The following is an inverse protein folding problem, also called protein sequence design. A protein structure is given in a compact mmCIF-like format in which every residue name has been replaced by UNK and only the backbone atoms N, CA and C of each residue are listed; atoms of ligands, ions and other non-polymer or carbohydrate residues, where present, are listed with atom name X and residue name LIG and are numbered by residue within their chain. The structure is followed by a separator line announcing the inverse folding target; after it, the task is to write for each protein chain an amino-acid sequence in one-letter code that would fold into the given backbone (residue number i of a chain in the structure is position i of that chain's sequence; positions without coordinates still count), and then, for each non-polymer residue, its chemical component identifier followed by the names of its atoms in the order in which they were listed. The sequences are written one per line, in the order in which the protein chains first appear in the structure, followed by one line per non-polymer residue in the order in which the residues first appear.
data_IF_903568219494
#
_entry.id   IF_903568219494
#
_cell.length_a   1.000
_cell.length_b   1.000
_cell.length_c   1.000
_cell.angle_alpha   90.00
_cell.angle_beta   90.00
_cell.angle_gamma   90.00
#
_symmetry.space_group_name_H-M   'P 1'
#
loop_
_entity.id
_entity.type
_entity.pdbx_description
1 polymer ?
#
# COMPACT_ATOMS: atom_id res chain seq x y z
N UNK A 1 30.77 17.89 13.75
CA UNK A 1 30.20 16.47 13.55
C UNK A 1 29.01 16.27 12.79
N UNK A 2 29.14 15.65 11.54
CA UNK A 2 27.68 15.22 10.76
C UNK A 2 27.38 13.99 11.63
N UNK A 3 26.47 13.71 12.03
CA UNK A 3 26.10 12.37 12.81
C UNK A 3 25.52 11.44 11.77
N UNK A 4 26.09 10.36 11.97
CA UNK A 4 26.18 9.09 10.49
C UNK A 4 24.97 9.05 10.74
N UNK A 5 24.43 9.51 9.26
CA UNK A 5 23.25 8.54 8.91
C UNK A 5 23.00 7.01 8.98
N UNK A 6 21.89 6.53 9.55
CA UNK A 6 21.75 5.43 9.53
C UNK A 6 21.78 4.51 7.94
N UNK A 7 22.59 4.22 7.74
CA UNK A 7 22.90 3.47 6.23
C UNK A 7 21.80 2.65 5.76
N UNK A 8 21.54 1.87 6.99
CA UNK A 8 21.09 0.39 7.09
C UNK A 8 19.42 0.82 6.63
N UNK A 9 18.90 2.05 7.57
CA UNK A 9 17.53 2.53 7.28
C UNK A 9 17.09 3.17 6.29
N UNK A 10 18.48 4.25 5.46
CA UNK A 10 18.39 4.84 3.75
C UNK A 10 18.10 3.42 2.95
N UNK A 11 19.10 2.31 3.03
CA UNK A 11 18.91 1.09 2.30
C UNK A 11 17.57 0.48 2.04
N UNK A 12 17.01 0.50 3.51
CA UNK A 12 15.56 -0.27 3.55
C UNK A 12 14.57 1.04 2.89
N UNK A 13 14.72 2.03 3.62
CA UNK A 13 13.93 2.94 2.78
C UNK A 13 13.65 2.98 1.31
N UNK A 14 15.16 2.98 0.30
CA UNK A 14 14.95 2.70 -0.78
C UNK A 14 14.89 1.70 -1.33
N UNK A 15 15.29 0.74 -0.94
CA UNK A 15 14.47 -0.50 -1.49
C UNK A 15 12.80 -0.73 -1.51
N UNK A 16 12.11 -0.20 -0.16
CA UNK A 16 11.19 -0.65 0.17
C UNK A 16 10.21 0.36 -0.97
N UNK A 17 10.60 1.52 -0.97
CA UNK A 17 9.80 2.32 -2.18
C UNK A 17 10.15 1.93 -3.56
N UNK A 18 10.88 0.93 -4.20
CA UNK A 18 11.37 0.95 -5.14
C UNK A 18 9.90 -0.31 -5.44
N UNK A 19 10.11 -1.66 -4.13
CA UNK A 19 9.07 -2.61 -4.36
C UNK A 19 7.16 -1.43 -4.45
N UNK A 20 7.31 -0.90 -3.79
CA UNK A 20 5.73 -0.18 -3.62
C UNK A 20 5.36 0.88 -5.02
N UNK A 21 6.89 1.19 -6.25
CA UNK A 21 6.46 1.83 -7.22
C UNK A 21 6.26 0.75 -8.09
N UNK A 22 7.22 -0.92 -8.26
CA UNK A 22 6.93 -1.62 -8.65
C UNK A 22 5.36 -2.63 -8.34
N UNK A 23 4.89 -2.56 -7.02
CA UNK A 23 3.96 -3.44 -6.94
C UNK A 23 2.29 -1.86 -7.09
N UNK A 24 2.62 -1.15 -7.70
CA UNK A 24 1.26 0.22 -7.78
C UNK A 24 0.78 -0.29 -8.73
N UNK A 25 1.98 -0.92 -9.84
CA UNK A 25 0.88 -1.26 -11.30
C UNK A 25 -0.22 -2.08 -11.32
N UNK A 26 0.17 -3.40 -10.47
CA UNK A 26 -0.96 -4.28 -10.52
C UNK A 26 -1.84 -3.55 -9.65
N UNK A 27 -1.61 -3.52 -8.56
CA UNK A 27 -2.52 -2.46 -7.69
C UNK A 27 -3.41 -1.71 -8.20
N UNK A 28 -2.98 -0.82 -9.42
CA UNK A 28 -3.78 0.36 -10.32
C UNK A 28 -4.81 -0.48 -11.06
N UNK A 29 -4.25 -1.40 -11.15
CA UNK A 29 -5.00 -2.46 -12.73
C UNK A 29 -5.98 -3.23 -11.90
N UNK A 30 -5.89 -3.68 -10.80
CA UNK A 30 -6.93 -4.11 -9.81
C UNK A 30 -7.93 -2.86 -9.34
N UNK A 31 -7.59 -1.38 -9.11
CA UNK A 31 -8.50 -0.45 -8.58
C UNK A 31 -9.38 -0.33 -9.80
N UNK A 32 -8.54 -0.36 -11.06
CA UNK A 32 -9.64 -0.18 -12.53
C UNK A 32 -10.43 -1.06 -12.84
N UNK A 33 -10.06 -2.74 -12.49
CA UNK A 33 -11.10 -3.35 -12.63
C UNK A 33 -11.81 -3.71 -11.78
N UNK A 34 -12.18 -3.37 -10.69
CA UNK A 34 -12.81 -2.57 -9.48
C UNK A 34 -14.09 -1.83 -9.53
N UNK A 35 -14.05 -1.08 -10.45
CA UNK A 35 -14.84 -0.44 -11.23
C UNK A 35 -16.02 -1.16 -12.32
N UNK A 36 -15.68 -1.83 -12.77
CA UNK A 36 -16.86 -2.84 -13.33
C UNK A 36 -18.02 -3.93 -12.48
N UNK A 37 -17.29 -3.69 -11.13
CA UNK A 37 -17.85 -4.47 -10.43
C UNK A 37 -19.02 -3.66 -10.04
N UNK A 38 -19.48 -2.26 -10.58
CA UNK A 38 -20.56 -1.42 -10.14
C UNK A 38 -21.72 -1.76 -11.71
N UNK A 39 -21.12 -2.62 -12.53
CA UNK A 39 -22.09 -2.51 -13.80
C UNK A 39 -23.48 -2.75 -13.39
N UNK A 40 -23.61 -3.75 -12.20
CA UNK A 40 -24.63 -4.48 -11.73
C UNK A 40 -25.77 -3.04 -11.25
N UNK A 41 -27.00 -3.18 -11.43
CA UNK A 41 -28.13 -2.19 -11.39
C UNK A 41 -28.68 -2.40 -9.18
N UNK A 42 -28.65 -3.37 -8.93
CA UNK A 42 -28.82 -3.39 -7.59
C UNK A 42 -27.83 -2.74 -6.64
N UNK A 43 -28.15 -1.57 -6.83
CA UNK A 43 -27.32 -0.78 -5.61
C UNK A 43 -27.77 -0.54 -3.86
N UNK A 44 -28.87 -1.42 -3.60
CA UNK A 44 -29.47 -1.56 -2.28
C UNK A 44 -29.12 -3.09 -1.35
N UNK A 45 -28.38 -3.88 -2.20
CA UNK A 45 -27.95 -4.63 -1.76
C UNK A 45 -26.68 -4.87 -0.64
N UNK A 46 -26.74 -5.92 0.45
CA UNK A 46 -25.32 -6.05 0.94
C UNK A 46 -24.15 -6.08 0.19
N UNK A 47 -24.74 -6.94 -0.80
CA UNK A 47 -23.37 -7.21 -1.53
C UNK A 47 -22.95 -5.90 -2.12
N UNK A 48 -23.34 -4.82 -2.94
CA UNK A 48 -23.17 -3.19 -3.16
C UNK A 48 -22.40 -2.62 -2.39
N UNK A 49 -22.58 -2.22 -1.54
CA UNK A 49 -22.39 -2.16 0.03
C UNK A 49 -21.06 -2.37 -0.02
N UNK A 50 -20.66 -3.55 0.38
CA UNK A 50 -18.87 -4.57 0.31
C UNK A 50 -18.11 -3.71 -0.67
N UNK A 51 -18.85 -4.02 -1.93
CA UNK A 51 -18.28 -3.80 -2.99
C UNK A 51 -17.38 -2.37 -2.54
N UNK A 52 -18.39 -1.11 -2.91
CA UNK A 52 -18.24 -0.06 -2.05
C UNK A 52 -16.93 0.31 -1.28
N UNK A 53 -17.08 -0.76 -0.22
CA UNK A 53 -15.92 -0.78 0.97
C UNK A 53 -14.94 -0.77 0.42
N UNK A 54 -14.96 -1.91 -0.60
CA UNK A 54 -13.97 -2.59 -0.98
C UNK A 54 -12.85 -1.85 -1.97
N UNK A 55 -13.79 -1.15 -3.29
CA UNK A 55 -13.22 0.21 -3.70
C UNK A 55 -13.00 1.30 -2.87
N UNK A 56 -13.26 1.43 -1.86
CA UNK A 56 -12.96 3.14 -1.11
C UNK A 56 -11.86 2.49 -0.92
N UNK A 57 -11.21 1.42 0.07
CA UNK A 57 -10.30 0.55 0.59
C UNK A 57 -8.99 0.40 -0.59
N UNK A 58 -9.26 0.17 -1.57
CA UNK A 58 -8.34 0.12 -2.62
C UNK A 58 -7.78 1.44 -2.94
N UNK A 59 -8.64 2.30 -3.30
CA UNK A 59 -8.06 4.04 -3.57
C UNK A 59 -7.30 4.37 -2.62
N UNK A 60 -7.57 4.19 -1.03
CA UNK A 60 -6.80 4.88 -0.54
C UNK A 60 -5.12 4.05 -0.23
N UNK A 61 -5.05 2.87 -1.12
CA UNK A 61 -3.75 2.52 -1.05
C UNK A 61 -2.87 3.28 -1.55
N UNK A 62 -2.37 3.92 -2.56
CA UNK A 62 -1.76 4.92 -2.96
C UNK A 62 -1.66 5.99 -2.50
N UNK A 63 -2.74 6.28 -2.09
CA UNK A 63 -2.82 7.60 -0.69
C UNK A 63 -2.11 7.40 0.44
N UNK A 64 -2.18 5.87 0.79
CA UNK A 64 -1.16 5.80 2.22
C UNK A 64 -0.11 5.86 1.92
N UNK A 65 0.49 4.75 0.52
CA UNK A 65 1.60 5.01 0.37
C UNK A 65 2.39 5.93 0.08
N UNK A 66 1.90 7.12 -0.57
CA UNK A 66 2.20 8.24 -0.94
C UNK A 66 2.41 8.99 0.37
N UNK A 67 1.91 9.20 1.62
CA UNK A 67 1.60 9.88 3.15
C UNK A 67 2.80 9.06 3.71
N UNK A 68 2.86 7.62 3.59
CA UNK A 68 3.93 6.92 4.36
C UNK A 68 5.28 7.34 3.68
N UNK A 69 5.32 7.21 2.39
CA UNK A 69 6.94 7.34 1.98
C UNK A 69 7.19 8.56 2.56
N UNK A 70 6.59 9.83 1.81
CA UNK A 70 7.14 11.43 2.71
C UNK A 70 7.19 11.50 4.01
N UNK A 71 6.24 11.36 4.88
CA UNK A 71 6.49 10.59 6.18
C UNK A 71 7.59 9.82 6.93
N UNK A 72 8.16 8.79 6.39
CA UNK A 72 9.10 8.18 6.48
C UNK A 72 10.30 8.68 6.06
N UNK A 73 10.49 9.46 5.18
CA UNK A 73 11.84 10.33 4.67
C UNK A 73 11.93 11.65 5.75
N UNK A 74 11.02 12.19 6.12
CA UNK A 74 10.79 13.15 6.72
C UNK A 74 11.11 12.82 8.48
N UNK A 75 10.94 11.58 9.11
CA UNK A 75 10.97 10.94 9.89
C UNK A 75 12.94 10.26 10.27
N UNK A 76 13.42 10.12 9.00
CA UNK A 76 14.71 9.71 8.60
C UNK A 76 15.37 10.70 8.70
N UNK A 77 14.91 12.00 8.09
CA UNK A 77 15.81 13.41 8.67
C UNK A 77 15.77 14.00 9.52
N UNK A 78 14.46 13.66 10.43
CA UNK A 78 14.43 14.26 11.90
C UNK A 78 15.06 13.01 12.83
N UNK A 79 16.34 12.10 12.37
CA UNK A 79 16.99 11.07 13.10
C UNK A 79 15.88 9.93 13.52
N UNK A 80 14.62 9.91 13.51
CA UNK A 80 13.94 9.18 13.77
C UNK A 80 13.52 7.87 13.71
N UNK A 81 14.69 7.06 13.34
CA UNK A 81 15.21 6.12 12.10
C UNK A 81 13.76 4.68 12.69
N UNK A 82 13.63 4.18 13.94
CA UNK A 82 12.63 3.32 14.09
C UNK A 82 11.28 3.79 13.56
N UNK A 83 10.87 5.11 13.96
CA UNK A 83 9.64 5.58 13.50
C UNK A 83 9.43 5.51 11.77
N UNK A 84 10.82 5.76 11.41
CA UNK A 84 10.76 6.01 9.89
C UNK A 84 10.69 4.36 8.87
N UNK A 85 10.70 3.43 9.95
CA UNK A 85 10.84 1.85 9.08
C UNK A 85 9.35 1.85 9.50
N UNK A 86 8.34 2.00 10.92
CA UNK A 86 7.86 1.55 11.16
C UNK A 86 6.23 2.41 10.27
N UNK A 87 6.56 3.59 10.13
CA UNK A 87 5.59 4.60 8.63
C UNK A 87 5.16 3.83 7.78
N UNK A 88 7.06 3.35 7.34
CA UNK A 88 7.08 3.06 5.63
C UNK A 88 6.25 1.70 5.94
N UNK A 89 5.91 0.56 6.92
CA UNK A 89 5.12 -0.85 6.41
C UNK A 89 3.87 -0.60 6.77
N UNK A 90 3.13 0.66 7.00
CA UNK A 90 1.74 0.64 7.05
C UNK A 90 1.25 0.38 6.04
N UNK A 91 1.88 0.66 4.48
CA UNK A 91 1.60 0.24 3.05
C UNK A 91 1.50 -1.62 2.85
N UNK A 92 2.80 -2.28 2.99
CA UNK A 92 2.79 -3.20 3.15
C UNK A 92 1.94 -4.17 3.59
N UNK A 93 1.49 -3.29 4.82
CA UNK A 93 0.09 -4.62 5.31
C UNK A 93 -1.05 -4.82 4.15
N UNK A 94 -1.23 -3.49 3.16
CA UNK A 94 -1.92 -3.79 2.00
C UNK A 94 -1.93 -4.87 1.83
N UNK A 95 -0.55 -5.21 0.99
CA UNK A 95 -0.34 -6.18 0.07
C UNK A 95 -0.32 -7.75 0.88
N UNK A 96 -0.77 -7.77 2.04
CA UNK A 96 -0.91 -9.08 2.77
C UNK A 96 -2.03 -9.73 1.97
N UNK A 97 -3.19 -9.34 2.18
CA UNK A 97 -4.51 -9.60 1.35
C UNK A 97 -4.12 -10.25 0.20
N UNK A 98 -3.92 -9.12 -0.58
CA UNK A 98 -3.16 -9.45 -1.90
C UNK A 98 -2.46 -10.63 -2.00
N UNK A 99 -1.37 -10.87 -1.21
CA UNK A 99 -0.47 -12.22 -1.56
C UNK A 99 -1.54 -13.81 -1.12
N UNK A 100 -1.92 -12.96 -0.48
CA UNK A 100 -2.94 -14.38 0.23
C UNK A 100 -3.60 -14.92 -0.45
N UNK A 101 -4.64 -13.68 -1.19
CA UNK A 101 -5.58 -14.32 -2.52
C UNK A 101 -5.09 -15.05 -3.73
N UNK A 102 -3.88 -14.35 -3.91
CA UNK A 102 -2.78 -14.75 -5.02
C UNK A 102 -2.46 -15.94 -4.63
N UNK A 103 -1.62 -16.28 -3.86
CA UNK A 103 -1.32 -18.07 -3.18
C UNK A 103 -2.77 -18.85 -3.32
N UNK A 104 -3.51 -18.52 -2.78
CA UNK A 104 -5.05 -19.22 -2.59
C UNK A 104 -5.64 -19.43 -3.90
N UNK A 105 -5.46 -18.53 -5.09
CA UNK A 105 -5.80 -19.09 -6.66
C UNK A 105 -4.80 -19.87 -6.63
N UNK A 106 -3.64 -19.47 -6.78
CA UNK A 106 -2.46 -20.60 -7.54
C UNK A 106 -2.16 -21.46 -7.17
N UNK A 107 -2.88 -21.93 -5.84
CA UNK A 107 -2.99 -23.22 -4.76
C UNK A 107 -4.54 -23.80 -5.21
N UNK A 108 -5.49 -23.55 -5.44
CA UNK A 108 -7.02 -24.04 -5.73
C UNK A 108 -7.06 -24.34 -7.33
#
# INVERSE_FOLDING_TARGET
MNPVKNFKACVYLWISQCIYVFMGAPWFFIALMATMGFDNPDTGSASFKWLMLLYIVNWLYPIALLFSAGAAWALYHLKKFKAAVWVNQIPLLWLVPLIVLLVYVMAA
#
